data_IF_600858192629
#
_entry.id   IF_600858192629
#
_cell.length_a   1.000
_cell.length_b   1.000
_cell.length_c   1.000
_cell.angle_alpha   90.00
_cell.angle_beta   90.00
_cell.angle_gamma   90.00
#
_symmetry.space_group_name_H-M   'P 1'
#
loop_
_entity.id
_entity.type
_entity.pdbx_description
1 polymer ?
#
# COMPACT_ATOMS: atom_id res chain seq x y z
N UNK A 1 5.12 -4.55 9.97
CA UNK A 1 5.76 -4.31 8.59
C UNK A 1 6.01 -5.67 8.24
N UNK A 2 5.63 -6.08 7.12
CA UNK A 2 6.40 -6.98 6.24
C UNK A 2 7.46 -6.40 4.87
N UNK A 3 7.99 -6.71 4.15
CA UNK A 3 8.20 -6.47 3.33
C UNK A 3 8.58 -7.70 1.59
N UNK A 4 8.73 -7.33 0.48
CA UNK A 4 8.58 -8.60 -0.37
C UNK A 4 10.06 -9.30 -0.25
N UNK A 5 11.05 -8.15 0.30
CA UNK A 5 12.65 -8.85 0.42
C UNK A 5 12.16 -9.86 1.26
N UNK A 6 11.68 -9.40 2.83
CA UNK A 6 11.54 -10.41 4.06
C UNK A 6 10.75 -12.06 3.52
N UNK A 7 9.85 -11.68 2.44
CA UNK A 7 9.30 -12.98 1.82
C UNK A 7 9.98 -13.87 0.73
N UNK A 8 10.75 -13.26 0.79
CA UNK A 8 11.62 -13.76 -0.42
C UNK A 8 10.83 -13.84 -1.79
N UNK A 9 10.33 -12.73 -2.32
CA UNK A 9 9.58 -12.64 -3.18
C UNK A 9 9.84 -11.65 -4.27
N UNK A 10 11.11 -10.85 -4.13
CA UNK A 10 11.89 -9.74 -4.99
C UNK A 10 11.90 -10.33 -6.01
N UNK A 11 11.59 -9.08 -7.02
CA UNK A 11 11.21 -9.53 -8.67
C UNK A 11 10.01 -10.32 -9.11
N UNK A 12 9.18 -10.60 -8.08
CA UNK A 12 7.65 -11.16 -8.47
C UNK A 12 7.02 -9.84 -9.04
N UNK A 13 5.88 -10.38 -10.24
CA UNK A 13 5.12 -9.76 -10.60
C UNK A 13 3.83 -8.39 -9.76
N UNK A 14 3.88 -7.06 -10.60
CA UNK A 14 2.79 -6.54 -9.59
C UNK A 14 1.64 -7.45 -8.92
N UNK A 15 0.79 -7.93 -9.71
CA UNK A 15 -0.47 -8.63 -9.73
C UNK A 15 -0.03 -9.34 -8.36
N UNK A 16 0.76 -10.21 -8.55
CA UNK A 16 0.87 -11.39 -7.11
C UNK A 16 1.84 -10.57 -5.99
N UNK A 17 2.31 -9.37 -6.33
CA UNK A 17 2.45 -8.35 -4.86
C UNK A 17 1.19 -7.95 -4.06
N UNK A 18 0.24 -7.03 -4.90
CA UNK A 18 -1.10 -6.88 -4.36
C UNK A 18 -1.84 -8.14 -4.21
N UNK A 19 -2.02 -9.45 -5.04
CA UNK A 19 -3.06 -10.27 -4.28
C UNK A 19 -2.33 -11.02 -3.14
N UNK A 20 -1.04 -10.97 -2.97
CA UNK A 20 -0.42 -11.44 -1.81
C UNK A 20 -0.87 -10.85 -0.36
N UNK A 21 -0.67 -9.36 -0.25
CA UNK A 21 -0.77 -8.53 0.73
C UNK A 21 -2.41 -8.64 1.02
N UNK A 22 -3.27 -8.53 0.07
CA UNK A 22 -4.63 -9.00 0.24
C UNK A 22 -5.31 -10.35 0.93
N UNK A 23 -4.37 -11.60 0.40
CA UNK A 23 -4.39 -12.68 0.78
C UNK A 23 -3.84 -12.82 2.51
N UNK A 24 -3.06 -11.65 2.86
CA UNK A 24 -2.64 -11.30 3.78
C UNK A 24 -3.22 -10.73 4.89
N UNK A 25 -4.40 -10.20 4.55
CA UNK A 25 -5.33 -9.26 5.20
C UNK A 25 -4.53 -7.80 5.51
N UNK A 26 -3.50 -7.10 4.36
CA UNK A 26 -1.99 -6.47 4.48
C UNK A 26 -2.72 -5.13 3.40
N UNK A 27 -2.71 -4.35 4.04
CA UNK A 27 -2.63 -3.04 2.90
C UNK A 27 -1.15 -2.54 2.51
N UNK A 28 -1.17 -2.95 0.88
CA UNK A 28 0.02 -2.61 0.27
C UNK A 28 0.61 -1.29 -0.42
N UNK A 29 1.85 -0.53 0.79
CA UNK A 29 2.52 0.59 0.64
C UNK A 29 3.73 0.16 -0.20
N UNK A 30 3.63 1.18 -1.11
CA UNK A 30 4.20 1.92 -2.36
C UNK A 30 4.22 3.05 -3.16
N UNK A 31 5.38 3.03 -3.64
CA UNK A 31 5.99 4.42 -4.79
C UNK A 31 5.30 4.17 -5.97
N UNK A 32 5.63 2.89 -6.35
CA UNK A 32 5.31 2.63 -7.79
C UNK A 32 3.76 2.80 -8.42
N UNK A 33 3.83 3.63 -9.33
CA UNK A 33 2.30 3.69 -10.01
C UNK A 33 1.64 2.52 -10.75
N UNK A 34 2.46 1.65 -11.45
CA UNK A 34 1.69 0.62 -11.24
C UNK A 34 0.90 -0.18 -11.05
N UNK A 35 1.10 -0.04 -9.89
CA UNK A 35 -0.24 -0.40 -8.76
C UNK A 35 -1.23 0.83 -8.44
N UNK A 36 -1.69 1.21 -9.07
CA UNK A 36 -2.47 3.08 -8.84
C UNK A 36 -3.13 2.35 -10.11
N UNK A 37 -2.98 1.28 -11.72
CA UNK A 37 -3.61 0.80 -12.49
C UNK A 37 -4.19 -0.01 -12.06
N UNK A 38 -3.26 -1.26 -11.66
CA UNK A 38 -4.05 -1.91 -10.83
C UNK A 38 -4.61 -2.29 -10.07
N UNK A 39 -4.97 -1.26 -9.32
CA UNK A 39 -5.85 -1.05 -8.39
C UNK A 39 -7.25 -0.75 -9.04
N UNK A 40 -7.78 -0.14 -10.45
CA UNK A 40 -8.24 -0.24 -11.38
C UNK A 40 -9.37 -1.45 -12.03
N UNK A 41 -8.46 -2.30 -11.75
CA UNK A 41 -8.33 -3.59 -12.13
C UNK A 41 -9.11 -4.57 -11.61
N UNK A 42 -8.08 -4.57 -10.55
CA UNK A 42 -8.25 -5.47 -9.25
C UNK A 42 -8.56 -4.74 -7.96
N UNK A 43 -9.95 -4.89 -8.10
CA UNK A 43 -10.95 -4.37 -7.33
C UNK A 43 -11.18 -4.41 -5.49
N UNK A 44 -11.24 -6.02 -5.25
CA UNK A 44 -11.02 -7.22 -4.42
C UNK A 44 -10.00 -7.07 -3.63
N UNK A 45 -9.04 -6.09 -3.37
CA UNK A 45 -7.47 -5.87 -2.19
C UNK A 45 -7.91 -5.21 -1.22
N UNK A 46 -6.83 -5.41 -0.46
CA UNK A 46 -7.17 -5.04 1.56
C UNK A 46 -6.39 -3.23 1.50
N UNK A 47 -6.33 -2.86 0.45
CA UNK A 47 -5.90 -1.42 0.27
C UNK A 47 -4.60 -1.35 -0.13
N UNK A 48 -4.37 0.00 -0.80
CA UNK A 48 -2.90 0.57 -0.76
C UNK A 48 -3.03 1.93 -0.51
N UNK A 49 -1.70 1.83 -0.04
CA UNK A 49 -1.24 3.66 0.63
C UNK A 49 -0.51 3.86 -0.26
N UNK A 50 -0.25 4.99 -1.43
CA UNK A 50 0.50 5.40 -1.92
C UNK A 50 1.61 6.47 -1.37
N UNK A 51 2.44 6.88 -1.92
CA UNK A 51 3.39 8.16 -1.68
C UNK A 51 4.03 8.51 -3.09
N UNK A 52 4.21 9.74 -2.84
CA UNK A 52 5.54 10.05 -4.24
C UNK A 52 6.69 9.76 -3.76
N UNK A 53 7.78 8.99 -4.31
CA UNK A 53 8.86 8.55 -3.86
C UNK A 53 9.94 9.77 -4.00
N UNK A 54 9.26 11.21 -4.28
CA UNK A 54 10.45 12.31 -4.12
C UNK A 54 10.29 13.01 -2.77
N UNK A 55 9.09 12.83 -2.28
CA UNK A 55 8.53 13.27 -1.27
C UNK A 55 8.31 12.97 0.16
N UNK A 56 9.06 11.59 -0.10
CA UNK A 56 8.01 11.05 1.45
C UNK A 56 10.03 9.95 1.84
N UNK A 57 10.03 10.58 3.33
CA UNK A 57 10.71 9.75 4.01
C UNK A 57 10.12 8.67 4.64
N UNK A 58 10.92 8.07 5.21
CA UNK A 58 10.15 6.34 6.10
C UNK A 58 9.52 7.29 7.42
N UNK A 59 10.02 8.17 8.01
CA UNK A 59 9.27 9.06 9.55
C UNK A 59 8.23 9.32 8.75
N UNK A 60 7.87 10.15 7.60
CA UNK A 60 7.30 10.72 7.08
C UNK A 60 5.98 9.43 6.89
N UNK A 61 6.35 8.56 5.88
CA UNK A 61 5.40 7.39 6.28
C UNK A 61 4.61 7.29 7.69
N UNK A 62 5.64 6.68 8.40
CA UNK A 62 5.37 6.47 9.60
C UNK A 62 4.48 7.29 10.21
N UNK A 63 4.64 8.72 10.17
CA UNK A 63 3.61 9.27 10.94
C UNK A 63 1.80 9.45 9.93
N UNK A 64 2.10 9.35 8.67
CA UNK A 64 0.99 9.84 8.01
C UNK A 64 0.13 8.57 8.11
N UNK A 65 1.07 7.36 7.97
CA UNK A 65 -0.25 5.78 8.53
C UNK A 65 -0.52 5.64 9.49
N UNK A 66 0.20 6.27 10.75
CA UNK A 66 -0.37 6.50 12.41
C UNK A 66 -1.58 7.50 12.00
N UNK A 67 -1.66 8.70 11.06
CA UNK A 67 -2.48 9.36 11.09
C UNK A 67 -3.72 8.86 10.65
N UNK A 68 -3.50 8.35 9.60
CA UNK A 68 -4.46 7.05 8.41
C UNK A 68 -5.23 6.22 9.80
N UNK A 69 -4.39 5.65 10.46
CA UNK A 69 -5.07 4.39 11.65
C UNK A 69 -6.20 4.99 12.28
N UNK A 70 -5.71 6.74 12.91
CA UNK A 70 -6.29 7.24 13.75
C UNK A 70 -8.09 7.51 13.49
N UNK A 71 -7.87 7.32 11.73
CA UNK A 71 -9.35 8.38 11.33
C UNK A 71 -10.11 7.13 10.36
N UNK A 72 -9.32 5.65 9.99
CA UNK A 72 -9.89 4.81 9.47
C UNK A 72 -10.26 3.66 10.02
N UNK A 73 -10.95 2.76 9.91
CA UNK A 73 -10.87 1.22 10.34
C UNK A 73 -10.77 0.45 9.23
N UNK A 74 -10.78 -0.74 9.26
CA UNK A 74 -10.00 -1.72 8.36
C UNK A 74 -10.66 -1.52 6.71
N UNK A 75 -11.64 -2.23 7.07
CA UNK A 75 -12.94 -2.35 6.67
C UNK A 75 -13.50 -0.67 5.68
N UNK A 76 -12.95 0.26 5.41
CA UNK A 76 -13.31 1.95 5.17
C UNK A 76 -11.71 1.58 3.73
N UNK A 77 -10.68 0.54 4.38
CA UNK A 77 -9.21 1.00 3.41
C UNK A 77 -10.03 -0.08 2.32
N UNK A 78 -10.58 -1.25 2.53
CA UNK A 78 -10.68 -2.31 1.13
C UNK A 78 -11.12 -1.52 0.21
N UNK A 79 -10.21 -2.09 -1.03
CA UNK A 79 -10.60 -1.66 -2.21
C UNK A 79 -10.04 -0.22 -2.75
N UNK A 80 -9.78 0.48 -1.55
CA UNK A 80 -9.37 1.98 -1.59
C UNK A 80 -8.11 1.91 -1.99
N UNK A 81 -7.55 3.19 -2.66
CA UNK A 81 -6.14 4.01 -2.96
C UNK A 81 -6.28 5.16 -2.03
N UNK A 82 -5.33 5.18 -1.40
CA UNK A 82 -4.97 6.27 -0.19
C UNK A 82 -3.73 7.19 -0.14
N UNK A 83 -3.86 8.24 -0.71
CA UNK A 83 -2.54 9.11 -1.08
C UNK A 83 -2.23 9.91 0.17
N UNK A 84 -0.95 9.48 0.28
CA UNK A 84 -0.06 10.21 1.88
C UNK A 84 0.37 11.50 1.17
N UNK A 85 -0.09 12.83 1.83
CA UNK A 85 0.28 13.86 1.49
C UNK A 85 1.68 14.48 2.44
N UNK A 86 2.58 13.85 2.37
CA UNK A 86 3.92 14.24 2.52
C UNK A 86 3.84 15.92 2.42
N UNK A 87 3.50 16.48 3.42
CA UNK A 87 4.22 18.31 3.22
C UNK A 87 5.38 18.13 4.03
#
# INVERSE_FOLDING_TARGET
VVSAHSLDKLGDKDPNHLKRASEMGRVLCTYDTDFLQLATEFIDHSGIIFAQASKSSIGGWVREIRALYARLTAEEVVGQVIFLSTR
#
